data_IF_416520219988
#
_entry.id   IF_416520219988
#
_cell.length_a   1.000
_cell.length_b   1.000
_cell.length_c   1.000
_cell.angle_alpha   90.00
_cell.angle_beta   90.00
_cell.angle_gamma   90.00
#
_symmetry.space_group_name_H-M   'P 1'
#
loop_
_entity.id
_entity.type
_entity.pdbx_description
1 polymer ?
#
# COMPACT_ATOMS: atom_id res chain seq x y z
N UNK A 1 -22.19 6.73 26.77
CA UNK A 1 -22.13 7.64 25.58
C UNK A 1 -20.97 8.24 24.83
N UNK A 2 -20.54 8.00 23.88
CA UNK A 2 -19.20 8.36 23.74
C UNK A 2 -18.83 10.06 23.01
N UNK A 3 -18.64 10.52 23.74
CA UNK A 3 -18.22 12.18 23.20
C UNK A 3 -16.92 11.87 22.82
N UNK A 4 -16.66 11.03 21.47
CA UNK A 4 -15.22 11.59 20.99
C UNK A 4 -15.26 11.08 19.21
N UNK A 5 -15.77 11.66 18.65
CA UNK A 5 -15.64 11.53 17.23
C UNK A 5 -16.21 12.81 16.18
N UNK A 6 -15.97 13.87 17.18
CA UNK A 6 -15.67 15.13 16.40
C UNK A 6 -14.69 16.10 16.28
N UNK A 7 -13.83 15.46 15.84
CA UNK A 7 -12.80 16.38 15.40
C UNK A 7 -11.62 15.45 14.45
N UNK A 8 -12.11 14.27 13.82
CA UNK A 8 -11.69 13.79 12.61
C UNK A 8 -12.61 14.10 11.27
N UNK A 9 -13.50 14.74 11.46
CA UNK A 9 -14.84 14.97 10.43
C UNK A 9 -14.22 16.43 9.84
N UNK A 10 -13.49 17.34 10.37
CA UNK A 10 -13.67 18.72 10.09
C UNK A 10 -12.25 18.50 9.17
N UNK A 11 -10.94 17.87 9.06
CA UNK A 11 -10.35 17.75 8.04
C UNK A 11 -10.99 16.87 6.42
N UNK A 12 -11.35 16.67 6.45
CA UNK A 12 -12.21 15.63 5.48
C UNK A 12 -13.65 16.66 4.52
N UNK A 13 -13.92 17.38 5.52
CA UNK A 13 -14.99 18.47 5.21
C UNK A 13 -14.45 19.57 4.58
N UNK A 14 -13.20 19.82 5.18
CA UNK A 14 -12.42 21.14 4.35
C UNK A 14 -11.67 20.77 2.91
N UNK A 15 -11.21 19.45 2.75
CA UNK A 15 -11.22 19.03 1.43
C UNK A 15 -12.09 18.88 0.25
N UNK A 16 -12.93 18.35 1.06
CA UNK A 16 -14.16 18.12 0.17
C UNK A 16 -14.85 19.57 -0.49
N UNK A 17 -14.56 20.77 -0.39
CA UNK A 17 -14.86 21.46 -0.46
C UNK A 17 -14.82 22.67 -1.89
N UNK A 18 -13.44 21.84 -2.46
CA UNK A 18 -12.96 22.26 -3.98
C UNK A 18 -13.52 21.13 -5.06
N UNK A 19 -14.44 20.53 -5.02
CA UNK A 19 -14.55 19.47 -5.74
C UNK A 19 -16.06 20.33 -6.55
N UNK A 20 -16.36 20.05 -8.05
CA UNK A 20 -18.00 20.38 -8.30
C UNK A 20 -18.18 19.03 -8.09
N UNK A 21 -19.86 19.47 -8.04
CA UNK A 21 -20.92 18.22 -7.38
C UNK A 21 -21.73 18.26 -8.72
N UNK A 22 -21.25 17.29 -9.55
CA UNK A 22 -22.57 16.06 -10.50
C UNK A 22 -22.07 14.56 -10.60
N UNK A 23 -22.79 13.33 -10.28
CA UNK A 23 -23.08 12.29 -11.12
C UNK A 23 -22.33 11.28 -10.74
N UNK A 24 -22.73 10.87 -9.31
CA UNK A 24 -22.55 9.08 -9.24
C UNK A 24 -22.98 8.07 -10.07
N UNK A 25 -21.85 7.29 -10.50
CA UNK A 25 -22.12 6.27 -10.90
C UNK A 25 -20.58 5.22 -10.84
N UNK A 26 -20.61 4.26 -9.77
CA UNK A 26 -19.37 3.83 -9.75
C UNK A 26 -18.99 2.68 -10.80
N UNK A 27 -18.21 3.50 -11.39
CA UNK A 27 -17.25 3.27 -12.48
C UNK A 27 -15.89 4.31 -12.84
N UNK A 28 -15.91 5.30 -12.57
CA UNK A 28 -15.13 6.20 -12.35
C UNK A 28 -13.99 6.23 -11.63
N UNK A 29 -14.46 5.67 -10.36
CA UNK A 29 -12.97 5.99 -9.18
C UNK A 29 -12.08 5.52 -9.55
N UNK A 30 -12.22 4.35 -9.74
CA UNK A 30 -11.19 2.90 -10.15
C UNK A 30 -9.86 3.85 -10.84
N UNK A 31 -11.00 3.86 -12.25
CA UNK A 31 -9.61 4.78 -13.22
C UNK A 31 -8.72 6.27 -12.70
N UNK A 32 -9.94 7.53 -12.17
CA UNK A 32 -9.63 8.03 -11.25
C UNK A 32 -8.21 7.99 -10.26
N UNK A 33 -8.19 6.71 -9.55
CA UNK A 33 -6.83 6.45 -8.72
C UNK A 33 -5.75 5.73 -9.49
N UNK A 34 -6.06 4.86 -10.45
CA UNK A 34 -5.10 4.18 -11.08
C UNK A 34 -4.33 5.46 -11.98
N UNK A 35 -5.47 6.46 -12.49
CA UNK A 35 -4.67 7.74 -13.22
C UNK A 35 -3.85 8.75 -12.03
N UNK A 36 -4.01 8.69 -10.89
CA UNK A 36 -3.63 9.36 -10.01
C UNK A 36 -1.87 8.99 -9.66
N UNK A 37 -1.80 7.89 -9.54
CA UNK A 37 -0.97 6.61 -9.51
C UNK A 37 0.34 6.81 -10.36
N UNK A 38 1.49 7.64 -9.41
CA UNK A 38 3.17 8.08 -10.11
C UNK A 38 3.33 6.62 -11.25
N UNK A 39 3.00 5.32 -10.96
CA UNK A 39 3.93 4.45 -10.87
C UNK A 39 4.03 3.78 -12.53
N UNK A 40 5.26 3.99 -13.06
CA UNK A 40 5.80 4.05 -14.54
C UNK A 40 5.46 2.62 -15.05
N UNK A 41 5.26 1.36 -14.51
CA UNK A 41 5.01 0.13 -14.83
C UNK A 41 3.42 0.11 -14.39
N UNK A 42 2.23 -0.45 -15.28
CA UNK A 42 1.02 -0.90 -14.88
C UNK A 42 1.04 -2.53 -14.69
N UNK A 43 0.39 -2.79 -13.99
CA UNK A 43 0.07 -3.94 -13.61
C UNK A 43 -0.73 -5.02 -14.60
N UNK A 44 -0.70 -5.64 -15.29
CA UNK A 44 -1.40 -6.32 -16.08
C UNK A 44 -2.46 -7.00 -15.88
N UNK A 45 -3.70 -6.95 -16.89
CA UNK A 45 -4.89 -7.34 -15.95
C UNK A 45 -4.76 -9.10 -15.76
N UNK A 46 -4.22 -9.53 -16.65
CA UNK A 46 -4.14 -11.07 -16.49
C UNK A 46 -3.35 -11.59 -15.15
N UNK A 47 -2.73 -10.51 -14.31
CA UNK A 47 -2.32 -10.64 -12.90
C UNK A 47 -3.62 -10.95 -12.02
N UNK A 48 -4.11 -9.86 -12.20
CA UNK A 48 -5.17 -9.96 -11.07
C UNK A 48 -6.00 -11.68 -11.32
N UNK A 49 -6.12 -12.22 -12.10
CA UNK A 49 -7.06 -13.25 -12.41
C UNK A 49 -6.17 -14.56 -12.15
N UNK A 50 -4.52 -14.59 -11.77
CA UNK A 50 -3.70 -15.44 -12.08
C UNK A 50 -3.54 -15.21 -10.19
N UNK A 51 -3.25 -14.24 -10.13
CA UNK A 51 -3.18 -14.04 -8.10
C UNK A 51 -4.57 -14.51 -7.40
N UNK A 52 -5.91 -14.45 -8.20
CA UNK A 52 -6.91 -15.13 -7.69
C UNK A 52 -7.50 -16.55 -7.90
N UNK A 53 -6.09 -17.14 -8.38
CA UNK A 53 -6.26 -18.78 -8.30
C UNK A 53 -6.04 -19.25 -7.25
N UNK A 54 -5.01 -18.36 -6.30
CA UNK A 54 -4.77 -19.17 -5.10
C UNK A 54 -4.71 -18.24 -3.75
N UNK A 55 -5.89 -17.72 -3.26
CA UNK A 55 -6.50 -17.30 -2.71
C UNK A 55 -5.96 -17.47 -1.09
N UNK A 56 -5.42 -18.33 -1.00
CA UNK A 56 -4.66 -19.09 0.77
C UNK A 56 -3.18 -18.05 0.19
N UNK A 57 -2.47 -18.39 -0.59
CA UNK A 57 -1.30 -17.90 -0.95
C UNK A 57 -1.20 -16.36 -0.99
N UNK A 58 -2.17 -15.74 -1.25
CA UNK A 58 -2.39 -14.29 -1.64
C UNK A 58 -2.91 -13.71 -0.35
N UNK A 59 -3.84 -14.00 0.33
CA UNK A 59 -4.20 -13.77 1.46
C UNK A 59 -3.02 -13.73 2.70
N UNK A 60 -2.21 -14.90 2.63
CA UNK A 60 -1.09 -14.89 3.20
C UNK A 60 0.12 -13.51 3.22
N UNK A 61 0.38 -13.62 2.09
CA UNK A 61 1.42 -12.66 1.63
C UNK A 61 0.58 -11.29 1.74
N UNK A 62 -0.29 -10.75 2.07
CA UNK A 62 -1.37 -9.56 2.30
C UNK A 62 -1.23 -9.35 3.69
N UNK A 63 -1.58 -10.89 5.05
CA UNK A 63 -1.36 -10.46 5.95
C UNK A 63 0.36 -10.12 6.44
N UNK A 64 1.29 -10.58 5.52
CA UNK A 64 2.35 -10.43 5.88
C UNK A 64 3.15 -8.90 5.79
N UNK A 65 2.57 -8.58 4.60
CA UNK A 65 2.91 -7.07 4.05
C UNK A 65 2.38 -6.17 5.44
N UNK A 66 1.26 -6.20 5.75
CA UNK A 66 0.22 -5.53 6.80
C UNK A 66 0.82 -5.59 7.72
N UNK A 67 1.55 -6.59 8.43
CA UNK A 67 2.22 -6.94 9.54
C UNK A 67 3.53 -6.13 9.54
N UNK A 68 4.37 -6.31 8.22
CA UNK A 68 5.57 -5.82 7.91
C UNK A 68 5.79 -3.80 7.60
N UNK A 69 3.83 -3.68 7.22
CA UNK A 69 4.32 -2.13 7.45
C UNK A 69 3.88 -1.82 8.67
N UNK A 70 3.16 -2.17 9.93
CA UNK A 70 3.00 -1.76 11.17
C UNK A 70 4.75 -2.20 11.80
N UNK A 71 5.52 -2.77 11.73
CA UNK A 71 6.54 -3.10 12.17
C UNK A 71 7.46 -2.05 11.67
N UNK A 72 7.44 -1.96 10.19
CA UNK A 72 8.90 -0.51 9.80
C UNK A 72 8.07 0.84 10.41
N UNK A 73 6.90 1.17 10.25
CA UNK A 73 6.64 2.00 10.91
C UNK A 73 7.20 2.60 12.69
N UNK A 74 6.99 1.18 13.11
CA UNK A 74 7.39 1.34 14.77
C UNK A 74 9.08 1.43 14.64
N UNK A 75 9.81 0.81 13.72
CA UNK A 75 10.98 0.62 13.46
C UNK A 75 11.80 1.86 13.16
N UNK A 76 10.71 2.67 12.11
CA UNK A 76 11.28 3.90 11.54
C UNK A 76 11.46 4.40 13.03
N UNK A 77 10.43 4.82 13.92
CA UNK A 77 10.28 5.66 15.39
C UNK A 77 11.91 5.26 16.03
N UNK A 78 12.36 4.10 15.90
CA UNK A 78 12.98 3.37 17.22
C UNK A 78 14.35 3.96 16.63
N UNK A 79 14.94 4.22 15.37
CA UNK A 79 16.07 4.51 14.71
C UNK A 79 16.05 6.17 14.60
N UNK A 80 14.98 6.55 14.49
CA UNK A 80 14.83 8.38 14.15
C UNK A 80 13.99 9.10 15.11
N UNK A 81 14.02 8.75 16.43
CA UNK A 81 13.18 9.55 17.50
C UNK A 81 12.50 10.69 17.79
N UNK A 82 13.61 11.78 17.13
CA UNK A 82 13.33 13.46 16.99
C UNK A 82 14.58 13.79 16.38
N UNK A 83 14.88 15.11 16.15
CA UNK A 83 15.97 15.96 15.61
C UNK A 83 16.16 15.67 13.86
N UNK A 84 16.21 14.93 13.47
CA UNK A 84 16.35 14.69 11.68
C UNK A 84 14.96 14.69 10.91
N UNK A 85 13.83 14.62 12.06
CA UNK A 85 12.28 14.36 11.65
C UNK A 85 11.28 15.54 12.19
N UNK A 86 10.16 15.80 11.12
CA UNK A 86 9.19 16.67 11.30
C UNK A 86 8.52 16.10 12.64
N UNK A 87 8.01 17.54 13.34
CA UNK A 87 7.89 17.65 14.47
C UNK A 87 6.45 16.75 15.19
N UNK A 88 5.59 15.97 13.86
CA UNK A 88 5.03 15.45 13.27
C UNK A 88 4.99 13.81 13.61
N UNK A 89 6.36 13.63 13.52
CA UNK A 89 6.68 12.67 13.15
C UNK A 89 6.33 10.79 13.88
N UNK A 90 6.17 11.00 15.11
CA UNK A 90 6.05 10.14 16.23
C UNK A 90 4.24 9.89 15.87
N UNK A 91 3.68 11.13 16.01
CA UNK A 91 2.47 10.36 15.70
C UNK A 91 1.92 10.25 14.44
N UNK A 92 2.51 10.86 13.30
CA UNK A 92 2.22 10.14 12.11
C UNK A 92 2.69 8.44 12.33
N UNK A 93 3.73 8.20 12.49
CA UNK A 93 3.98 6.51 12.12
C UNK A 93 3.52 5.92 13.27
N UNK A 94 3.08 6.59 14.45
CA UNK A 94 1.98 5.28 15.57
C UNK A 94 1.02 5.50 15.16
N UNK A 95 -0.04 6.60 14.29
CA UNK A 95 -1.19 6.32 13.56
C UNK A 95 -1.25 5.50 12.79
N UNK A 96 -0.33 5.41 11.25
CA UNK A 96 0.09 4.56 10.30
C UNK A 96 0.30 3.20 10.98
N UNK A 97 1.22 2.58 12.24
CA UNK A 97 1.51 1.40 12.18
C UNK A 97 -0.17 0.53 13.09
N UNK A 98 -0.83 1.51 14.19
CA UNK A 98 -2.27 1.16 14.11
C UNK A 98 -2.93 1.11 13.06
N UNK A 99 -3.33 2.24 12.18
CA UNK A 99 -3.77 1.44 10.58
C UNK A 99 -3.67 0.25 10.40
N UNK A 100 -2.55 0.02 10.25
CA UNK A 100 -2.01 -1.33 9.65
C UNK A 100 -2.05 -2.76 10.59
N UNK A 101 -2.21 -2.24 11.68
CA UNK A 101 -2.52 -3.30 12.27
C UNK A 101 -3.65 -3.86 12.63
N UNK A 102 -4.79 -2.56 12.04
CA UNK A 102 -6.35 -2.90 11.66
C UNK A 102 -6.11 -3.76 10.92
N UNK A 103 -6.10 -3.39 9.62
CA UNK A 103 -5.80 -3.83 8.27
C UNK A 103 -5.03 -5.67 8.49
N UNK A 104 -3.77 -5.66 8.97
CA UNK A 104 -3.44 -7.13 9.73
C UNK A 104 -5.22 -7.79 10.22
N UNK A 105 -5.54 -7.02 10.97
CA UNK A 105 -6.56 -7.92 11.79
C UNK A 105 -7.95 -8.24 10.96
N UNK A 106 -8.00 -7.13 10.14
CA UNK A 106 -9.44 -7.18 9.15
C UNK A 106 -8.65 -8.80 8.16
N UNK A 107 -7.91 -8.59 7.83
CA UNK A 107 -7.50 -9.85 6.87
C UNK A 107 -7.39 -11.43 7.74
N UNK A 108 -6.78 -10.97 8.50
CA UNK A 108 -6.42 -12.42 9.40
C UNK A 108 -7.76 -12.89 9.68
N UNK A 109 -8.75 -11.96 10.10
CA UNK A 109 -10.01 -12.63 10.33
C UNK A 109 -11.03 -13.12 9.14
N UNK A 110 -10.65 -12.62 8.02
CA UNK A 110 -10.73 -13.40 6.67
C UNK A 110 -10.45 -14.41 6.85
N UNK A 111 -9.23 -14.52 6.63
CA UNK A 111 -8.67 -15.86 6.64
C UNK A 111 -9.26 -17.02 7.42
N UNK A 112 -8.78 -16.52 8.64
CA UNK A 112 -9.74 -17.44 9.63
C UNK A 112 -10.93 -18.17 9.34
N UNK A 113 -12.34 -16.90 8.93
CA UNK A 113 -13.56 -17.08 7.95
C UNK A 113 -13.31 -18.42 6.99
N UNK A 114 -12.36 -18.69 6.12
CA UNK A 114 -12.38 -19.42 5.05
C UNK A 114 -11.69 -20.64 5.97
N UNK A 115 -10.83 -20.81 6.78
CA UNK A 115 -9.94 -21.94 7.52
C UNK A 115 -8.73 -22.08 7.12
N UNK A 116 -8.38 -20.71 6.60
CA UNK A 116 -6.75 -20.21 6.58
C UNK A 116 -6.18 -19.79 7.38
N UNK A 117 -4.43 -20.32 7.46
CA UNK A 117 -3.85 -19.81 8.22
C UNK A 117 -2.85 -19.04 8.35
N UNK A 118 -2.16 -18.03 9.25
CA UNK A 118 -0.99 -17.25 9.20
C UNK A 118 0.08 -18.06 8.78
N UNK A 119 0.96 -17.90 7.48
CA UNK A 119 2.41 -18.86 7.74
C UNK A 119 3.32 -18.18 8.30
N UNK A 120 4.15 -19.37 8.89
CA UNK A 120 5.35 -18.87 9.78
C UNK A 120 6.09 -17.90 8.61
N UNK A 121 6.53 -18.23 7.22
CA UNK A 121 8.12 -17.03 6.39
C UNK A 121 6.73 -16.83 5.52
N UNK A 122 7.34 -15.86 5.52
CA UNK A 122 7.46 -14.55 4.10
C UNK A 122 8.33 -13.93 3.56
N UNK A 123 8.33 -14.39 2.18
CA UNK A 123 9.25 -13.80 1.30
C UNK A 123 8.91 -12.23 0.59
N UNK A 124 9.21 -11.42 0.53
CA UNK A 124 9.20 -10.36 -0.51
C UNK A 124 10.45 -10.10 -1.18
N UNK A 125 10.27 -10.61 -2.18
CA UNK A 125 11.62 -10.30 -3.33
C UNK A 125 11.56 -8.65 -3.42
N UNK A 126 10.75 -8.25 -3.84
CA UNK A 126 9.80 -6.72 -4.76
C UNK A 126 10.76 -5.85 -3.35
N UNK A 127 9.99 -5.77 -2.30
CA UNK A 127 10.20 -5.28 -1.00
C UNK A 127 11.82 -5.75 -0.36
N UNK A 128 12.42 -6.65 -0.83
CA UNK A 128 13.84 -6.83 -0.64
C UNK A 128 14.43 -6.08 -1.96
N UNK A 129 14.30 -5.86 -2.69
CA UNK A 129 14.85 -5.20 -3.87
C UNK A 129 14.97 -3.81 -3.89
N UNK A 130 13.86 -3.31 -3.65
CA UNK A 130 13.83 -1.96 -3.28
C UNK A 130 14.53 -1.43 -1.85
N UNK A 131 14.60 -2.07 -0.81
CA UNK A 131 15.25 -1.77 0.34
C UNK A 131 17.11 -2.17 0.08
N UNK A 132 17.08 -2.76 -0.82
CA UNK A 132 19.22 -3.05 -1.22
C UNK A 132 19.62 -1.48 -1.76
N UNK A 133 18.34 -1.11 -2.75
CA UNK A 133 18.79 0.29 -2.87
C UNK A 133 19.30 1.87 -1.96
N UNK A 134 18.46 1.59 -0.78
CA UNK A 134 18.91 2.31 0.42
C UNK A 134 20.01 2.67 0.81
N UNK A 135 20.76 4.18 0.81
CA UNK A 135 21.78 4.84 0.79
C UNK A 135 21.67 4.37 2.49
N UNK A 136 22.58 3.36 3.28
CA UNK A 136 23.17 2.99 4.75
C UNK A 136 23.92 3.79 5.04
N UNK A 137 23.58 4.49 6.16
CA UNK A 137 24.46 5.57 6.88
C UNK A 137 24.83 6.98 6.30
N UNK A 138 23.67 7.33 5.53
CA UNK A 138 23.59 8.31 4.70
C UNK A 138 22.89 9.44 5.85
N UNK A 139 22.77 9.25 6.39
CA UNK A 139 21.81 10.06 7.63
C UNK A 139 20.04 10.39 6.74
N UNK A 140 19.70 11.21 6.82
CA UNK A 140 18.24 12.26 6.21
C UNK A 140 18.46 11.26 4.74
N UNK A 141 19.56 11.07 3.67
CA UNK A 141 18.89 10.79 2.44
C UNK A 141 18.85 8.84 2.82
N UNK A 142 18.82 8.13 4.16
CA UNK A 142 19.11 6.95 4.24
C UNK A 142 16.98 7.07 4.61
N UNK A 143 16.96 8.10 5.61
CA UNK A 143 15.52 7.96 6.12
C UNK A 143 14.92 8.49 4.70
N UNK A 144 14.91 9.70 3.86
CA UNK A 144 14.22 9.57 2.79
C UNK A 144 14.30 8.72 1.87
N UNK A 145 14.96 7.41 1.77
CA UNK A 145 14.95 6.34 1.33
C UNK A 145 14.04 5.17 1.67
N UNK A 146 13.95 4.75 2.67
CA UNK A 146 13.34 4.23 3.32
C UNK A 146 11.98 4.88 3.14
N UNK A 147 11.34 5.77 3.37
CA UNK A 147 10.10 6.57 3.28
C UNK A 147 9.57 6.31 1.40
N UNK A 148 10.50 6.32 0.48
CA UNK A 148 10.21 6.40 -0.86
C UNK A 148 10.29 5.03 -0.49
N UNK A 149 10.94 4.09 -0.45
CA UNK A 149 10.54 2.68 -0.38
C UNK A 149 9.34 2.36 0.14
N UNK A 150 8.70 2.74 1.36
CA UNK A 150 7.39 2.34 1.77
C UNK A 150 6.06 3.03 1.21
N UNK A 151 6.58 4.27 0.74
CA UNK A 151 5.45 4.65 -0.60
C UNK A 151 5.27 4.28 -2.01
N UNK A 152 6.36 3.40 -2.53
CA UNK A 152 6.17 2.87 -3.30
C UNK A 152 5.51 1.54 -2.93
N UNK A 153 5.92 0.51 -1.69
CA UNK A 153 5.50 -0.55 -1.90
C UNK A 153 3.44 0.15 -1.89
N UNK A 154 2.89 1.00 -0.81
CA UNK A 154 1.80 1.17 -0.42
C UNK A 154 1.04 1.46 -2.21
N UNK A 155 1.59 2.33 -3.08
CA UNK A 155 0.85 2.88 -4.26
C UNK A 155 1.26 1.47 -5.48
N UNK A 156 2.16 0.52 -5.25
CA UNK A 156 1.58 -0.58 -5.66
C UNK A 156 0.50 -1.69 -5.21
N UNK A 157 0.58 -1.73 -3.77
CA UNK A 157 -0.52 -2.39 -3.55
C UNK A 157 -1.82 -2.14 -3.37
N UNK A 158 -2.31 -0.25 -3.71
CA UNK A 158 -3.42 0.50 -3.88
C UNK A 158 -3.35 -0.15 -5.55
N UNK A 159 -2.52 -0.41 -6.82
CA UNK A 159 -3.13 -0.55 -7.93
C UNK A 159 -3.31 -1.96 -7.64
N UNK A 160 -2.86 -2.31 -7.20
CA UNK A 160 -2.82 -4.00 -7.22
C UNK A 160 -4.43 -4.51 -6.30
N UNK A 161 -5.05 -3.77 -5.34
CA UNK A 161 -6.26 -4.03 -4.73
C UNK A 161 -6.96 -3.62 -5.78
N UNK A 162 -7.05 -2.95 -6.36
CA UNK A 162 -7.91 -2.51 -7.25
C UNK A 162 -7.55 -3.30 -8.42
N UNK A 163 -6.74 -3.95 -9.12
CA UNK A 163 -6.82 -5.02 -10.01
C UNK A 163 -7.68 -5.95 -9.59
N UNK A 164 -7.62 -6.36 -8.17
CA UNK A 164 -8.09 -7.76 -7.64
C UNK A 164 -9.78 -7.76 -7.28
N UNK A 165 -10.02 -6.00 -6.76
CA UNK A 165 -11.16 -5.80 -6.80
C UNK A 165 -12.12 -6.00 -7.92
N UNK A 166 -11.50 -5.36 -9.22
CA UNK A 166 -11.98 -5.53 -10.73
C UNK A 166 -12.19 -6.67 -11.34
N UNK A 167 -11.65 -7.99 -11.20
CA UNK A 167 -10.63 -8.90 -11.44
C UNK A 167 -11.79 -9.83 -10.68
N UNK A 168 -11.93 -9.74 -9.27
CA UNK A 168 -13.47 -10.42 -8.42
C UNK A 168 -14.89 -10.17 -9.22
N UNK A 169 -15.15 -8.60 -9.50
CA UNK A 169 -16.07 -8.44 -10.10
C UNK A 169 -16.41 -9.41 -11.51
N UNK A 170 -15.38 -8.91 -12.32
CA UNK A 170 -15.39 -9.65 -13.64
C UNK A 170 -15.52 -11.45 -13.52
N UNK A 171 -15.21 -11.88 -12.34
CA UNK A 171 -15.63 -13.78 -11.78
C UNK A 171 -17.48 -13.59 -11.27
N UNK A 172 -18.13 -12.46 -11.61
CA UNK A 172 -19.48 -12.44 -10.97
C UNK A 172 -19.65 -14.11 -10.41
N UNK A 173 -19.83 -15.08 -11.39
CA UNK A 173 -20.37 -16.22 -10.95
C UNK A 173 -19.42 -17.43 -10.56
N UNK A 174 -18.08 -16.73 -9.82
CA UNK A 174 -17.11 -17.72 -8.88
C UNK A 174 -17.50 -18.01 -8.09
N UNK A 175 -16.54 -18.53 -7.18
CA UNK A 175 -16.37 -18.74 -5.99
C UNK A 175 -17.05 -17.91 -4.77
N UNK A 176 -17.78 -18.02 -3.77
CA UNK A 176 -18.36 -16.71 -3.00
C UNK A 176 -16.77 -16.30 -1.74
N UNK A 177 -15.90 -16.72 -1.79
CA UNK A 177 -14.86 -16.45 -1.25
C UNK A 177 -13.78 -15.40 -2.23
N UNK A 178 -13.80 -15.66 -3.49
CA UNK A 178 -13.52 -14.28 -4.29
C UNK A 178 -14.20 -12.87 -4.70
N UNK A 179 -15.82 -13.26 -4.27
CA UNK A 179 -16.56 -11.69 -4.40
C UNK A 179 -15.68 -11.67 -2.99
N UNK A 180 -16.02 -12.08 -1.89
CA UNK A 180 -16.02 -11.52 -0.32
C UNK A 180 -13.94 -11.02 -0.47
N UNK A 181 -13.49 -11.13 -1.26
CA UNK A 181 -11.98 -10.81 -1.28
C UNK A 181 -12.19 -9.62 -2.23
N UNK A 182 -12.79 -9.62 -3.61
CA UNK A 182 -13.29 -8.02 -4.02
C UNK A 182 -13.73 -7.13 -3.22
N UNK A 183 -14.50 -7.31 -2.31
CA UNK A 183 -15.18 -6.15 -1.22
C UNK A 183 -14.04 -5.99 -0.35
N UNK A 184 -13.33 -7.00 0.39
CA UNK A 184 -11.98 -6.49 1.04
C UNK A 184 -11.34 -5.89 1.07
N UNK A 185 -10.48 -5.94 -0.98
CA UNK A 185 -9.59 -5.02 -1.66
C UNK A 185 -10.46 -3.61 -1.45
N UNK A 186 -11.48 -3.63 -1.95
CA UNK A 186 -11.77 -2.25 -2.08
C UNK A 186 -12.06 -1.22 -0.65
N UNK A 187 -12.58 -1.96 0.27
CA UNK A 187 -12.28 -1.59 1.62
C UNK A 187 -11.01 -1.06 2.24
N UNK A 188 -9.83 -1.44 1.22
CA UNK A 188 -9.01 -0.97 1.72
C UNK A 188 -8.09 0.11 0.99
N UNK A 189 -8.50 0.22 -0.34
CA UNK A 189 -8.34 1.63 -1.39
C UNK A 189 -7.56 2.66 -0.66
N UNK A 190 -8.28 3.41 0.11
CA UNK A 190 -8.95 4.53 0.54
C UNK A 190 -7.43 4.62 1.71
N UNK A 191 -7.23 3.86 2.16
CA UNK A 191 -6.12 3.69 3.44
C UNK A 191 -4.91 3.79 2.93
N UNK A 192 -4.76 2.91 1.99
CA UNK A 192 -3.75 2.69 1.29
C UNK A 192 -3.03 3.94 -0.18
N UNK A 193 -4.06 4.86 -0.66
CA UNK A 193 -3.54 5.95 -0.98
C UNK A 193 -2.85 7.05 -0.47
N UNK A 194 -3.96 7.15 0.88
CA UNK A 194 -3.77 7.74 2.32
C UNK A 194 -1.74 7.45 2.30
N UNK A 195 -1.47 6.43 3.20
CA UNK A 195 -0.61 6.17 3.10
C UNK A 195 0.54 6.38 2.16
N UNK A 196 0.67 6.06 1.06
CA UNK A 196 1.27 6.32 0.04
C UNK A 196 2.21 8.08 0.27
N UNK A 197 1.09 8.56 0.13
CA UNK A 197 1.15 10.03 -0.12
C UNK A 197 1.59 10.33 1.99
N UNK A 198 1.08 9.88 2.67
CA UNK A 198 1.70 10.53 4.11
C UNK A 198 3.61 10.00 3.80
N UNK A 199 4.19 8.63 3.51
CA UNK A 199 5.41 8.77 2.80
C UNK A 199 5.84 9.51 2.12
N UNK A 200 5.90 9.97 1.33
CA UNK A 200 6.02 10.83 -0.08
C UNK A 200 6.01 12.37 1.02
N UNK A 201 5.23 12.94 1.47
CA UNK A 201 5.23 13.86 2.29
C UNK A 201 6.11 14.20 3.38
N UNK A 202 6.07 13.22 4.21
CA UNK A 202 7.39 13.16 4.64
C UNK A 202 8.67 12.99 4.47
N UNK A 203 9.03 12.08 3.00
CA UNK A 203 10.17 12.49 2.63
C UNK A 203 10.41 13.19 1.68
N UNK A 204 9.53 14.48 1.67
CA UNK A 204 9.58 16.04 1.02
C UNK A 204 10.15 16.67 2.11
N UNK A 205 9.80 16.63 3.09
CA UNK A 205 10.02 17.16 4.25
C UNK A 205 11.68 17.20 4.64
N UNK A 206 11.38 15.67 4.26
CA UNK A 206 13.52 15.70 4.81
C UNK A 206 14.53 16.02 4.03
N UNK A 207 13.75 16.07 2.48
CA UNK A 207 14.85 16.60 1.52
C UNK A 207 14.03 17.60 0.21
N UNK A 208 13.39 18.75 0.45
CA UNK A 208 12.76 19.14 0.04
C UNK A 208 13.24 19.65 -1.42
N UNK A 209 14.67 19.83 -1.60
CA UNK A 209 15.41 20.27 -2.78
C UNK A 209 15.40 18.90 -3.48
N UNK A 210 15.95 17.82 -3.28
CA UNK A 210 16.13 16.88 -4.13
C UNK A 210 14.76 15.79 -4.43
N UNK A 211 13.65 16.23 -3.48
CA UNK A 211 12.30 15.42 -3.84
C UNK A 211 11.84 14.49 -4.51
N UNK A 212 11.81 15.81 -6.05
CA UNK A 212 11.28 15.46 -6.86
C UNK A 212 12.19 14.85 -7.91
N UNK A 213 13.71 14.78 -7.55
CA UNK A 213 14.41 13.91 -8.43
C UNK A 213 15.07 12.42 -8.03
N UNK A 214 14.28 12.72 -6.71
CA UNK A 214 15.09 11.21 -6.09
C UNK A 214 13.34 10.13 -6.15
N UNK A 215 12.57 11.23 -6.34
CA UNK A 215 11.08 10.64 -6.32
C UNK A 215 11.01 10.08 -7.65
N UNK A 216 11.14 10.60 -9.08
CA UNK A 216 11.27 10.10 -9.88
C UNK A 216 12.49 8.85 -10.15
N UNK A 217 13.69 8.66 -9.93
CA UNK A 217 14.79 7.87 -9.82
C UNK A 217 13.76 6.69 -9.11
N UNK A 218 13.28 6.53 -8.04
CA UNK A 218 12.58 5.66 -7.48
C UNK A 218 11.63 4.61 -8.31
N UNK A 219 10.86 5.69 -8.90
CA UNK A 219 9.97 5.07 -9.92
C UNK A 219 10.32 4.45 -10.90
N UNK A 220 11.88 4.94 -11.63
CA UNK A 220 12.26 4.22 -13.26
C UNK A 220 13.05 2.76 -11.82
N UNK A 221 13.41 2.76 -10.78
CA UNK A 221 13.82 1.55 -10.53
C UNK A 221 12.97 0.44 -9.84
N UNK A 222 11.83 1.00 -9.73
CA UNK A 222 10.45 0.22 -9.27
C UNK A 222 10.15 -0.74 -10.34
N UNK A 223 10.11 0.04 -11.18
CA UNK A 223 9.75 -0.26 -12.95
C UNK A 223 10.65 -1.01 -13.37
N UNK A 224 11.69 -1.22 -13.09
CA UNK A 224 12.55 -2.18 -13.81
C UNK A 224 11.95 -3.39 -12.79
N UNK A 225 12.22 -3.02 -11.25
CA UNK A 225 12.52 -4.47 -10.35
C UNK A 225 10.77 -5.23 -10.28
N UNK A 226 9.72 -4.51 -10.90
CA UNK A 226 8.90 -5.40 -10.86
C UNK A 226 8.58 -6.20 -12.27
N UNK A 227 9.27 -5.45 -13.27
CA UNK A 227 9.25 -6.05 -14.43
C UNK A 227 10.20 -7.47 -14.55
N UNK A 228 11.35 -7.37 -13.74
CA UNK A 228 12.58 -8.18 -13.84
C UNK A 228 11.87 -9.35 -12.95
N UNK A 229 11.03 -9.32 -11.85
CA UNK A 229 10.76 -10.24 -11.20
C UNK A 229 9.86 -11.67 -11.82
N UNK A 230 10.04 -12.60 -11.61
CA UNK A 230 9.29 -13.78 -11.11
C UNK A 230 8.03 -13.36 -10.40
N UNK A 231 6.72 -14.25 -11.48
CA UNK A 231 5.52 -14.40 -10.80
C UNK A 231 5.40 -15.20 -9.15
N UNK A 232 4.75 -14.71 -8.01
CA UNK A 232 4.52 -15.79 -7.11
C UNK A 232 3.11 -15.57 -6.80
N UNK A 233 2.19 -16.28 -6.24
CA UNK A 233 0.78 -15.55 -5.69
C UNK A 233 0.75 -14.77 -4.21
N UNK A 234 1.59 -13.43 -5.00
CA UNK A 234 1.15 -12.78 -4.00
C UNK A 234 1.21 -11.19 -4.15
N UNK A 235 0.82 -10.42 -3.29
CA UNK A 235 0.37 -9.14 -3.93
C UNK A 235 1.12 -8.04 -4.12
N UNK A 236 2.85 -8.42 -4.24
CA UNK A 236 4.09 -7.87 -4.68
C UNK A 236 4.68 -8.58 -5.74
N UNK A 237 4.11 -9.52 -6.32
CA UNK A 237 4.89 -10.33 -7.29
C UNK A 237 5.25 -10.07 -8.59
N UNK A 238 6.49 -10.57 -9.42
CA UNK A 238 6.40 -9.64 -10.74
C UNK A 238 5.95 -10.72 -11.96
N UNK A 239 5.28 -10.17 -12.97
CA UNK A 239 5.03 -10.46 -14.01
C UNK A 239 5.71 -10.95 -15.07
N UNK A 240 6.91 -11.18 -14.64
CA UNK A 240 7.85 -11.65 -15.84
C UNK A 240 7.39 -12.81 -17.22
N UNK A 241 6.55 -13.69 -16.54
CA UNK A 241 6.30 -15.34 -16.03
C UNK A 241 5.01 -15.51 -16.58
N UNK A 242 4.19 -14.53 -16.56
CA UNK A 242 2.81 -14.43 -17.05
C UNK A 242 2.32 -14.34 -18.61
#
# INVERSE_FOLDING_TARGET
MPRRWKQTQKWIEEWMLWLPAEGRCMASSSAEVLAELPLHYRTPESWAFRALENPESLLNDHAHLEKKAATNALELICRWPHGETPDYWVRALTSMAAEESDHLRRVSRFMMKHGFSLSRHHKNPYAGALHALVRRGEGRAELADRLYVAALIEARSCERFLALSCGSRALNDGPSLIQEMGGLYSDLLESEVGHYHAFLRLARELRPEQHQSDWQGWLEQESRIIQEQSYYPGILSGTRDL
#
